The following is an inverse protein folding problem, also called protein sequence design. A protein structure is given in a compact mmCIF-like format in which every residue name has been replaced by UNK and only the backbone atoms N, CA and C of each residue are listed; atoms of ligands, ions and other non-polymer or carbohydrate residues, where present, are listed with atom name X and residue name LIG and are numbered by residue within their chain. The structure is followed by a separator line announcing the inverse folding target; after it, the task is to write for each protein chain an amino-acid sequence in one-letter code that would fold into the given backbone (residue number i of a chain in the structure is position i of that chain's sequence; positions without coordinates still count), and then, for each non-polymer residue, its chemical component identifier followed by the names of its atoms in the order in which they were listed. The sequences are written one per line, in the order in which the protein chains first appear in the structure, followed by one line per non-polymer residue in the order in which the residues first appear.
data_IF_529115459253
#
_entry.id   IF_529115459253
#
_cell.length_a   1.000
_cell.length_b   1.000
_cell.length_c   1.000
_cell.angle_alpha   90.00
_cell.angle_beta   90.00
_cell.angle_gamma   90.00
#
_symmetry.space_group_name_H-M   'P 1'
#
loop_
_entity.id
_entity.type
_entity.pdbx_description
1 polymer ?
#
# COMPACT_ATOMS: atom_id res chain seq x y z
N UNK A 1 -8.94 -18.26 -19.00
CA UNK A 1 -8.01 -18.10 -17.78
C UNK A 1 -8.75 -17.29 -17.16
N UNK A 2 -9.31 -17.63 -15.61
CA UNK A 2 -9.51 -16.61 -14.69
C UNK A 2 -8.55 -16.52 -13.71
N UNK A 3 -8.59 -15.22 -13.68
CA UNK A 3 -7.50 -14.59 -11.93
C UNK A 3 -8.33 -15.91 -10.32
N UNK A 4 -6.90 -16.51 -9.79
CA UNK A 4 -7.65 -16.73 -8.97
C UNK A 4 -8.52 -16.15 -7.77
N UNK A 5 -9.74 -16.72 -7.23
CA UNK A 5 -10.62 -16.15 -6.25
C UNK A 5 -10.16 -16.07 -4.94
N UNK A 6 -10.79 -15.29 -4.11
CA UNK A 6 -10.27 -15.44 -2.88
C UNK A 6 -10.21 -16.42 -2.29
N UNK A 7 -10.88 -17.78 -2.37
CA UNK A 7 -10.98 -18.93 -1.78
C UNK A 7 -9.56 -19.99 -2.28
N UNK A 8 -8.95 -19.18 -3.15
CA UNK A 8 -7.46 -19.87 -3.81
C UNK A 8 -6.03 -19.84 -2.63
N UNK A 9 -7.03 -18.58 -1.81
CA UNK A 9 -5.62 -18.47 -1.40
C UNK A 9 -5.29 -18.75 0.42
N UNK A 10 -4.06 -19.05 0.96
CA UNK A 10 -3.85 -19.28 2.11
C UNK A 10 -5.54 -18.96 3.38
N UNK A 11 -6.22 -19.67 4.14
CA UNK A 11 -6.36 -19.19 5.31
C UNK A 11 -5.70 -17.96 6.26
N UNK A 12 -6.10 -17.35 7.24
CA UNK A 12 -6.13 -15.80 8.15
C UNK A 12 -4.98 -15.04 7.08
N UNK A 13 -5.24 -15.09 6.21
CA UNK A 13 -4.13 -13.38 5.56
C UNK A 13 -5.22 -12.48 6.16
N UNK A 14 -3.98 -11.44 6.60
CA UNK A 14 -4.90 -10.37 6.96
C UNK A 14 -4.70 -9.31 5.98
N UNK A 15 -6.09 -8.56 5.92
CA UNK A 15 -6.21 -7.60 4.86
C UNK A 15 -5.78 -6.62 5.86
N UNK A 16 -4.92 -5.09 5.94
CA UNK A 16 -4.67 -4.14 6.35
C UNK A 16 -5.49 -2.93 6.04
N UNK A 17 -6.80 -3.01 5.13
CA UNK A 17 -7.76 -2.10 5.25
C UNK A 17 -8.66 -2.03 6.27
N UNK A 18 -9.41 -0.84 6.45
CA UNK A 18 -10.58 -1.21 7.58
C UNK A 18 -11.30 -1.19 7.16
N UNK A 19 -12.07 -0.90 5.29
CA UNK A 19 -13.15 -1.42 4.92
C UNK A 19 -13.28 -3.11 4.64
N UNK A 20 -14.36 -3.44 3.81
CA UNK A 20 -14.32 -4.85 3.17
C UNK A 20 -13.12 -4.75 2.40
N UNK A 21 -12.32 -6.30 2.00
CA UNK A 21 -11.61 -6.81 0.71
C UNK A 21 -12.73 -5.75 -0.74
N UNK A 22 -12.27 -5.46 -1.41
CA UNK A 22 -12.40 -5.22 -3.08
C UNK A 22 -13.02 -6.46 -3.58
N UNK A 23 -13.64 -6.80 -4.68
CA UNK A 23 -13.64 -7.58 -5.56
C UNK A 23 -13.05 -7.25 -6.75
N UNK A 24 -12.72 -7.97 -7.21
CA UNK A 24 -11.90 -8.28 -8.74
C UNK A 24 -13.30 -7.64 -9.67
N UNK A 25 -12.77 -6.43 -10.44
CA UNK A 25 -13.61 -5.76 -10.85
C UNK A 25 -14.37 -4.52 -10.56
N UNK A 26 -13.82 -4.13 -9.19
CA UNK A 26 -14.75 -2.78 -8.39
C UNK A 26 -13.46 -1.76 -8.66
N UNK A 27 -14.19 -0.74 -8.98
CA UNK A 27 -13.92 0.77 -8.67
C UNK A 27 -12.89 0.85 -7.10
N UNK A 28 -11.99 1.04 -7.28
CA UNK A 28 -10.78 1.85 -6.05
C UNK A 28 -10.28 2.88 -6.70
N UNK A 29 -9.30 3.25 -5.17
CA UNK A 29 -8.81 4.75 -5.87
C UNK A 29 -7.36 4.29 -4.95
N UNK A 30 -6.36 4.37 -5.30
CA UNK A 30 -4.79 4.44 -4.77
C UNK A 30 -4.15 5.65 -4.51
N UNK A 31 -4.27 5.67 -2.91
CA UNK A 31 -3.82 7.30 -2.32
C UNK A 31 -2.77 7.49 -2.16
N UNK A 32 -1.61 6.12 -2.25
CA UNK A 32 -0.13 5.92 -2.27
C UNK A 32 0.11 6.62 -3.56
N UNK A 33 1.16 7.46 -3.22
CA UNK A 33 2.11 8.02 -4.98
C UNK A 33 1.78 8.71 -5.42
N UNK A 34 0.18 8.61 -5.43
CA UNK A 34 -0.29 9.69 -6.58
C UNK A 34 -0.57 9.32 -8.21
N UNK A 35 -1.54 7.88 -7.22
CA UNK A 35 -2.10 6.64 -9.01
C UNK A 35 -3.37 7.33 -8.89
N UNK A 36 -4.29 7.26 -7.93
CA UNK A 36 -5.64 7.78 -8.11
C UNK A 36 -6.63 6.25 -8.71
N UNK A 37 -7.77 6.84 -8.94
CA UNK A 37 -8.57 5.55 -9.74
C UNK A 37 -7.94 4.35 -10.50
N UNK A 38 -8.65 3.24 -9.63
CA UNK A 38 -8.37 2.21 -10.34
C UNK A 38 -9.35 0.87 -10.33
N UNK A 39 -8.96 0.15 -11.19
CA UNK A 39 -9.34 -1.06 -11.28
C UNK A 39 -9.08 -2.44 -10.51
N UNK A 40 -9.94 -2.82 -9.70
CA UNK A 40 -9.07 -4.48 -9.28
C UNK A 40 -9.18 -5.72 -10.36
N UNK A 41 -8.23 -6.35 -9.99
CA UNK A 41 -7.74 -7.25 -11.63
C UNK A 41 -7.52 -8.67 -11.10
N UNK A 42 -6.76 -8.47 -9.77
CA UNK A 42 -6.68 -9.98 -9.13
C UNK A 42 -6.53 -9.62 -7.23
N UNK A 43 -6.00 -10.88 -7.24
CA UNK A 43 -5.51 -10.40 -5.40
C UNK A 43 -4.15 -11.41 -5.74
N UNK A 44 -3.43 -10.75 -4.50
CA UNK A 44 -1.77 -11.41 -4.42
C UNK A 44 -1.74 -11.63 -2.64
N UNK A 45 -0.77 -12.25 -2.08
CA UNK A 45 -0.26 -12.11 -0.79
C UNK A 45 1.13 -12.61 -0.60
N UNK A 46 1.18 -11.64 0.07
CA UNK A 46 2.66 -11.58 0.55
C UNK A 46 2.87 -11.67 2.02
N UNK A 47 4.10 -12.24 3.27
CA UNK A 47 3.87 -12.09 4.24
C UNK A 47 2.76 -12.43 5.34
N UNK A 48 1.86 -12.94 4.88
CA UNK A 48 0.76 -12.87 5.61
C UNK A 48 -0.28 -12.16 5.77
N UNK A 49 0.02 -11.30 4.34
CA UNK A 49 -1.26 -9.99 4.34
C UNK A 49 -1.64 -10.14 3.05
N UNK A 50 -3.08 -9.86 3.10
CA UNK A 50 -3.92 -10.15 1.29
C UNK A 50 -3.77 -8.92 1.07
N UNK A 51 -3.40 -8.77 -0.22
CA UNK A 51 -3.70 -7.81 -1.33
C UNK A 51 -4.26 -7.95 -2.73
N UNK A 52 -4.06 -6.73 -3.24
CA UNK A 52 -5.42 -7.03 -4.36
C UNK A 52 -4.41 -5.98 -5.34
N UNK A 53 -3.99 -6.61 -6.78
CA UNK A 53 -3.92 -6.23 -7.75
C UNK A 53 -4.85 -5.26 -8.95
N UNK A 54 -3.86 -3.94 -8.73
CA UNK A 54 -4.81 -2.68 -9.48
C UNK A 54 -4.48 -2.59 -10.97
N UNK A 55 -5.27 -1.85 -11.50
CA UNK A 55 -5.27 -1.09 -12.51
C UNK A 55 -5.36 0.20 -12.67
N UNK A 56 -4.58 1.00 -12.74
CA UNK A 56 -4.55 2.61 -12.58
C UNK A 56 -5.21 3.17 -14.08
N UNK A 57 -6.19 4.29 -13.48
CA UNK A 57 -6.50 4.68 -14.68
C UNK A 57 -5.47 5.74 -15.93
N UNK A 58 -4.69 6.31 -14.79
CA UNK A 58 -3.47 7.31 -15.36
C UNK A 58 -2.34 6.76 -14.14
N UNK A 59 -1.10 6.36 -15.35
CA UNK A 59 0.08 5.83 -14.41
C UNK A 59 0.86 7.09 -14.64
N UNK A 60 1.55 7.50 -13.01
CA UNK A 60 2.38 8.39 -11.93
C UNK A 60 3.75 8.62 -13.51
N UNK A 61 4.13 9.73 -14.02
CA UNK A 61 4.90 9.52 -14.89
C UNK A 61 6.03 9.20 -14.11
N UNK A 62 6.55 9.53 -12.92
CA UNK A 62 8.21 9.09 -12.10
C UNK A 62 7.52 6.93 -12.07
N UNK A 63 6.11 6.55 -12.12
CA UNK A 63 6.30 5.55 -12.02
C UNK A 63 6.81 4.74 -13.51
N UNK A 64 6.10 4.98 -14.45
CA UNK A 64 6.34 4.97 -15.28
C UNK A 64 7.88 5.04 -16.35
N UNK A 65 8.92 5.58 -15.51
CA UNK A 65 10.22 5.97 -15.82
C UNK A 65 11.01 4.66 -14.92
N UNK A 66 10.71 4.25 -13.54
CA UNK A 66 10.97 4.02 -13.00
C UNK A 66 11.01 1.96 -13.23
N UNK A 67 9.51 1.29 -13.73
CA UNK A 67 9.18 0.31 -13.99
C UNK A 67 8.31 0.35 -15.82
N UNK A 68 9.56 0.42 -16.25
CA UNK A 68 8.94 0.75 -18.02
C UNK A 68 8.31 0.00 -18.21
N UNK A 69 6.87 -0.31 -18.90
CA UNK A 69 6.06 -1.17 -19.21
C UNK A 69 5.21 -2.22 -18.70
N UNK A 70 5.39 -1.41 -17.54
CA UNK A 70 4.73 -2.12 -16.18
C UNK A 70 2.90 -1.35 -15.98
N UNK A 71 2.28 -1.68 -15.92
CA UNK A 71 0.48 -1.22 -15.53
C UNK A 71 -0.23 -1.47 -14.93
N UNK A 72 0.41 -2.18 -13.88
CA UNK A 72 -0.70 -3.03 -12.89
C UNK A 72 0.43 -2.27 -11.80
N UNK A 73 -0.50 -2.20 -10.53
CA UNK A 73 0.15 -1.68 -9.22
C UNK A 73 -0.54 -2.71 -8.26
N UNK A 74 0.51 -3.90 -7.55
CA UNK A 74 0.31 -4.29 -6.66
C UNK A 74 0.03 -3.24 -4.81
N UNK A 75 -1.17 -3.54 -4.54
CA UNK A 75 -1.96 -2.29 -3.22
C UNK A 75 -2.08 -3.22 -2.24
N UNK A 76 -2.03 -2.86 -0.83
CA UNK A 76 -2.14 -3.34 0.37
C UNK A 76 -3.66 -2.55 0.74
N UNK A 77 -4.23 -2.77 1.65
CA UNK A 77 -5.38 -2.37 1.85
C UNK A 77 -5.36 -0.90 2.42
N UNK A 78 -4.49 -0.64 3.47
CA UNK A 78 -4.18 0.84 3.57
C UNK A 78 -4.08 1.92 2.62
N UNK A 79 -3.66 1.25 1.41
CA UNK A 79 -2.73 2.25 0.39
C UNK A 79 -3.99 2.14 -0.11
N UNK A 80 -5.54 1.94 -0.08
CA UNK A 80 -6.69 1.94 -0.82
C UNK A 80 -7.69 2.96 -0.43
N UNK A 81 -7.03 3.60 0.89
CA UNK A 81 -7.91 4.52 1.63
C UNK A 81 -7.59 5.57 1.93
N UNK A 82 -7.79 7.05 2.06
CA UNK A 82 -7.25 8.32 2.10
C UNK A 82 -6.03 7.90 3.71
N UNK A 83 -5.04 8.83 3.55
CA UNK A 83 -4.10 8.86 4.62
C UNK A 83 -4.68 9.97 5.47
N UNK A 84 -4.78 9.54 6.43
CA UNK A 84 -5.17 9.91 8.00
C UNK A 84 -3.93 10.07 9.04
N UNK A 85 -3.27 11.48 8.87
CA UNK A 85 -2.20 10.83 9.93
C UNK A 85 -2.59 11.25 11.08
N UNK A 86 -2.52 10.29 12.05
CA UNK A 86 -2.43 10.19 13.46
C UNK A 86 -1.35 11.21 13.94
N UNK A 87 -2.02 11.90 15.42
CA UNK A 87 -1.20 12.88 15.76
C UNK A 87 0.25 11.82 16.35
N UNK A 88 1.54 12.12 15.66
CA UNK A 88 2.39 11.72 16.66
C UNK A 88 2.43 11.56 17.42
N UNK A 89 2.86 9.70 17.95
CA UNK A 89 2.68 10.20 19.36
C UNK A 89 4.10 10.88 19.83
N UNK A 90 3.73 11.81 21.01
CA UNK A 90 4.43 12.82 21.40
C UNK A 90 5.81 12.44 22.03
N UNK A 91 6.69 12.18 21.35
CA UNK A 91 7.82 11.58 21.74
C UNK A 91 8.59 13.47 22.07
N UNK A 92 9.09 13.25 23.43
CA UNK A 92 9.43 14.18 23.95
C UNK A 92 8.91 14.39 25.46
N UNK A 93 9.58 13.45 26.45
CA UNK A 93 9.10 13.53 27.78
C UNK A 93 10.82 13.93 27.96
N UNK A 94 11.14 14.77 28.48
CA UNK A 94 12.56 15.44 29.04
C UNK A 94 13.34 14.04 29.12
N UNK A 95 12.50 13.20 29.83
CA UNK A 95 13.56 11.90 30.31
C UNK A 95 14.15 11.52 28.99
N UNK A 96 13.35 11.31 27.79
CA UNK A 96 14.27 10.81 26.52
C UNK A 96 14.88 11.51 25.70
N UNK A 97 15.49 12.34 26.37
CA UNK A 97 17.10 13.04 25.75
C UNK A 97 17.95 12.16 25.14
N UNK A 98 18.00 11.57 23.54
CA UNK A 98 19.74 10.95 23.49
C UNK A 98 20.84 11.80 23.22
N UNK A 99 21.82 12.08 24.06
CA UNK A 99 22.81 13.10 23.63
C UNK A 99 22.94 13.45 22.19
N UNK A 100 23.24 14.67 21.75
CA UNK A 100 23.43 14.62 20.29
C UNK A 100 24.95 13.73 19.91
N UNK A 101 24.78 13.40 18.77
CA UNK A 101 25.63 12.29 17.93
C UNK A 101 27.03 12.75 18.51
N UNK A 102 28.26 12.23 18.40
CA UNK A 102 29.58 12.21 18.55
C UNK A 102 29.58 13.12 17.50
N UNK A 103 30.63 14.05 17.62
CA UNK A 103 31.53 15.29 16.37
C UNK A 103 31.94 13.73 15.59
N UNK A 104 31.83 13.90 14.14
CA UNK A 104 32.45 13.73 13.33
C UNK A 104 33.91 14.07 13.14
N UNK A 105 34.82 13.96 13.72
CA UNK A 105 35.95 13.93 13.28
C UNK A 105 36.75 14.89 11.66
N UNK A 106 36.91 15.87 11.19
CA UNK A 106 37.19 15.99 9.76
C UNK A 106 38.69 15.10 9.55
#
# INVERSE_FOLDING_TARGET
MGFPSLAGFPAGLQWSGRGAVPAIGDRVHIYLNGFGPAEVKAYFHAEGFLGVVCAPEVLPAWFQRQCPGVTLGHCFGRELEPYQPMPAPVVGSPDDWIPDYPPQDE
#
